data_IF_168303044533
#
_entry.id   IF_168303044533
#
_cell.length_a   1.000
_cell.length_b   1.000
_cell.length_c   1.000
_cell.angle_alpha   90.00
_cell.angle_beta   90.00
_cell.angle_gamma   90.00
#
_symmetry.space_group_name_H-M   'P 1'
#
loop_
_entity.id
_entity.type
_entity.pdbx_description
1 polymer ?
#
# COMPACT_ATOMS: atom_id res chain seq x y z
N UNK A 1 -6.37 1.32 -15.95
CA UNK A 1 -6.95 1.36 -15.20
C UNK A 1 -6.53 -0.10 -14.59
N UNK A 2 -5.86 -0.48 -13.32
CA UNK A 2 -4.62 -1.02 -12.40
C UNK A 2 -5.67 -1.42 -11.63
N UNK A 3 -5.10 -2.83 -10.76
CA UNK A 3 -5.58 -3.34 -9.77
C UNK A 3 -4.30 -3.60 -8.83
N UNK A 4 -4.55 -2.79 -7.56
CA UNK A 4 -3.33 -2.42 -6.61
C UNK A 4 -3.68 -3.35 -4.83
N UNK A 5 -2.55 -4.19 -4.92
CA UNK A 5 -3.54 -5.13 -3.22
C UNK A 5 -2.80 -3.76 -1.99
N UNK A 6 -3.69 -3.64 -1.45
CA UNK A 6 -3.77 -3.00 0.11
C UNK A 6 -3.91 -3.80 0.81
N UNK A 7 -2.41 -3.91 2.19
CA UNK A 7 -3.02 -4.73 3.07
C UNK A 7 -2.72 -3.38 4.12
N UNK A 8 -3.74 -3.64 5.98
CA UNK A 8 -3.50 -2.83 6.28
C UNK A 8 -2.56 -3.71 7.93
N UNK A 9 -1.94 -1.95 8.05
CA UNK A 9 -0.43 -2.71 9.28
C UNK A 9 -1.33 -2.70 10.45
N UNK A 10 -0.41 -4.05 11.02
CA UNK A 10 -1.05 -4.46 12.11
C UNK A 10 -2.05 -5.44 12.27
N UNK A 11 -2.96 -5.92 11.33
CA UNK A 11 -3.75 -6.29 11.13
C UNK A 11 -4.09 -7.46 10.45
N UNK A 12 -4.21 -8.57 10.78
CA UNK A 12 -4.23 -10.34 10.51
C UNK A 12 -5.24 -10.72 9.28
N UNK A 13 -4.87 -10.80 7.73
CA UNK A 13 -5.82 -11.40 7.08
C UNK A 13 -6.54 -9.68 6.14
N UNK A 14 -5.52 -8.83 6.42
CA UNK A 14 -5.93 -7.46 5.91
C UNK A 14 -6.04 -6.90 4.12
N UNK A 15 -5.36 -7.92 3.82
CA UNK A 15 -5.19 -7.80 2.04
C UNK A 15 -6.27 -7.57 1.35
N UNK A 16 -6.12 -6.55 0.50
CA UNK A 16 -7.40 -6.42 -0.51
C UNK A 16 -7.48 -5.94 -1.41
N UNK A 17 -8.00 -5.84 -2.86
CA UNK A 17 -7.71 -5.27 -4.07
C UNK A 17 -8.18 -4.33 -3.94
N UNK A 18 -7.70 -3.09 -4.78
CA UNK A 18 -8.38 -1.92 -4.82
C UNK A 18 -8.20 -1.37 -6.18
N UNK A 19 -8.85 -1.40 -7.05
CA UNK A 19 -9.03 -0.74 -8.68
C UNK A 19 -9.03 1.07 -8.90
N UNK A 20 -8.31 1.11 -9.32
CA UNK A 20 -7.97 2.41 -9.70
C UNK A 20 -7.97 3.26 -11.02
N UNK A 21 -7.91 4.38 -11.73
CA UNK A 21 -7.02 4.60 -12.78
C UNK A 21 -5.82 5.35 -12.32
N UNK A 22 -5.08 4.68 -13.49
CA UNK A 22 -3.34 5.21 -12.57
C UNK A 22 -2.88 6.24 -13.20
N UNK A 23 -3.70 7.15 -14.11
CA UNK A 23 -3.59 8.51 -14.60
C UNK A 23 -4.51 9.50 -12.37
N UNK A 24 -4.84 8.43 -12.25
CA UNK A 24 -5.13 9.30 -10.92
C UNK A 24 -3.82 9.29 -9.80
N UNK A 25 -4.41 9.76 -8.75
CA UNK A 25 -3.62 10.66 -7.50
C UNK A 25 -3.43 9.54 -6.84
N UNK A 26 -2.46 9.68 -5.94
CA UNK A 26 -2.34 9.47 -4.51
C UNK A 26 -3.79 9.62 -3.85
N UNK A 27 -4.19 10.66 -3.41
CA UNK A 27 -4.98 11.11 -3.01
C UNK A 27 -6.14 10.44 -3.31
N UNK A 28 -6.73 10.04 -4.63
CA UNK A 28 -7.47 9.66 -5.13
C UNK A 28 -7.65 8.05 -4.31
N UNK A 29 -6.37 7.53 -3.99
CA UNK A 29 -5.89 6.51 -4.03
C UNK A 29 -6.61 5.98 -2.31
N UNK A 30 -6.24 7.15 -1.75
CA UNK A 30 -6.43 7.17 0.02
C UNK A 30 -8.19 6.79 -0.24
N UNK A 31 -8.99 7.97 -0.78
CA UNK A 31 -10.27 8.16 -1.16
C UNK A 31 -10.71 6.51 -1.49
N UNK A 32 -10.65 6.01 -2.66
CA UNK A 32 -11.22 4.70 -3.07
C UNK A 32 -10.70 3.55 -1.66
N UNK A 33 -9.47 3.61 -0.98
CA UNK A 33 -9.37 2.55 0.21
C UNK A 33 -10.32 3.18 0.80
N UNK A 34 -10.76 4.58 1.41
CA UNK A 34 -11.68 4.60 2.89
C UNK A 34 -12.56 4.22 2.30
N UNK A 35 -13.54 4.44 0.86
CA UNK A 35 -14.86 3.87 1.11
C UNK A 35 -14.84 2.58 0.59
N UNK A 36 -13.87 1.80 0.09
CA UNK A 36 -13.70 0.25 0.08
C UNK A 36 -14.12 -0.14 1.14
N UNK A 37 -13.12 0.26 2.60
CA UNK A 37 -13.20 0.21 3.89
C UNK A 37 -14.30 0.36 4.77
N UNK A 38 -15.12 1.36 4.17
CA UNK A 38 -16.02 2.12 4.68
C UNK A 38 -15.66 2.61 5.75
N UNK A 39 -13.96 3.31 6.00
CA UNK A 39 -13.19 3.63 7.36
C UNK A 39 -14.71 5.13 7.58
N UNK A 40 -14.51 5.81 9.19
CA UNK A 40 -15.38 6.28 9.50
C UNK A 40 -14.48 8.44 9.21
N UNK A 41 -13.52 7.46 9.60
CA UNK A 41 -12.29 8.86 9.42
C UNK A 41 -12.44 9.70 8.27
N UNK A 42 -11.64 10.97 7.57
CA UNK A 42 -10.85 11.52 6.78
C UNK A 42 -9.84 10.64 5.83
N UNK A 43 -10.12 10.26 4.47
CA UNK A 43 -8.67 9.78 3.64
C UNK A 43 -8.04 10.24 4.04
N UNK A 44 -7.06 11.39 4.30
CA UNK A 44 -5.91 11.90 4.26
C UNK A 44 -5.01 11.60 5.89
N UNK A 45 -6.22 10.90 7.05
CA UNK A 45 -5.48 9.88 7.96
C UNK A 45 -5.12 8.90 7.38
N UNK A 46 -5.34 8.50 6.55
CA UNK A 46 -4.79 7.14 5.97
C UNK A 46 -3.27 7.57 5.17
N UNK A 47 -1.94 6.36 5.87
CA UNK A 47 -0.54 7.00 5.37
C UNK A 47 -0.32 5.16 4.56
N UNK A 48 -0.23 5.68 3.13
CA UNK A 48 0.00 4.93 2.40
C UNK A 48 1.58 4.43 2.41
N UNK A 49 2.41 3.08 2.22
CA UNK A 49 3.42 3.07 2.12
C UNK A 49 3.78 1.84 1.27
N UNK A 50 4.96 2.35 0.10
CA UNK A 50 5.31 0.94 -0.51
C UNK A 50 5.92 -0.07 0.28
N UNK A 51 5.23 -1.61 -0.16
CA UNK A 51 6.11 -2.18 0.08
C UNK A 51 7.26 -2.94 -0.38
N UNK A 52 8.69 -2.70 0.39
CA UNK A 52 9.73 -3.09 -0.31
C UNK A 52 10.38 -4.07 0.85
N UNK A 53 12.01 -4.48 0.25
CA UNK A 53 12.59 -5.77 1.14
C UNK A 53 13.59 -4.74 1.61
N UNK A 54 14.14 -4.98 3.19
CA UNK A 54 15.11 -4.61 3.95
C UNK A 54 16.23 -4.06 3.00
N UNK A 55 16.34 -4.91 1.60
CA UNK A 55 17.52 -4.42 0.75
C UNK A 55 17.21 -2.68 -0.11
N UNK A 56 15.90 -2.47 -0.15
CA UNK A 56 15.40 -1.21 -0.91
C UNK A 56 14.63 -1.78 -2.56
N UNK A 57 14.96 -3.05 -2.37
CA UNK A 57 14.39 -3.30 -3.70
C UNK A 57 12.88 -3.32 -3.50
N UNK A 58 11.88 -3.43 -4.52
CA UNK A 58 10.65 -4.13 -4.22
C UNK A 58 10.06 -5.38 -3.82
N UNK A 59 8.70 -5.70 -3.12
CA UNK A 59 8.56 -6.91 -2.73
C UNK A 59 8.01 -7.35 -3.84
N UNK A 60 8.27 -8.41 -4.23
CA UNK A 60 7.54 -9.43 -4.83
C UNK A 60 6.09 -10.08 -5.07
N UNK A 61 5.58 -10.09 -5.45
CA UNK A 61 4.24 -10.68 -5.27
C UNK A 61 4.53 -12.67 -4.15
N UNK A 62 5.39 -13.15 -5.41
CA UNK A 62 5.80 -14.44 -4.68
C UNK A 62 6.86 -14.41 -3.27
N UNK A 63 7.42 -13.23 -2.70
CA UNK A 63 8.17 -13.26 -2.17
C UNK A 63 7.44 -13.80 -0.59
N UNK A 64 8.51 -14.53 0.31
CA UNK A 64 7.83 -15.24 1.58
C UNK A 64 7.15 -13.88 2.43
N UNK A 65 7.65 -12.63 2.12
CA UNK A 65 7.14 -11.54 3.05
C UNK A 65 5.62 -10.98 2.46
N UNK A 66 5.68 -10.76 0.79
CA UNK A 66 4.38 -10.96 0.10
C UNK A 66 2.99 -11.62 0.62
N UNK A 67 3.49 -12.96 0.69
CA UNK A 67 2.65 -14.18 1.04
C UNK A 67 2.29 -14.02 2.36
N UNK A 68 3.37 -13.67 3.13
CA UNK A 68 2.92 -13.52 4.92
C UNK A 68 1.61 -11.70 4.53
N UNK A 69 2.23 -11.06 4.11
CA UNK A 69 1.33 -9.93 3.78
C UNK A 69 -0.35 -10.45 3.52
N UNK A 70 -0.24 -11.04 2.62
CA UNK A 70 -1.85 -11.74 1.74
C UNK A 70 -2.80 -12.35 3.19
N UNK A 71 -2.04 -12.57 4.29
CA UNK A 71 -2.44 -13.22 5.19
C UNK A 71 -2.75 -12.80 6.44
N UNK A 72 -2.21 -10.84 6.23
CA UNK A 72 -2.07 -9.56 7.26
C UNK A 72 -0.90 -10.45 8.22
N UNK A 73 0.10 -11.35 8.02
CA UNK A 73 1.33 -11.83 9.23
C UNK A 73 2.67 -10.02 9.06
N UNK A 74 2.49 -9.49 9.60
CA UNK A 74 3.31 -8.68 8.74
C UNK A 74 4.70 -9.02 9.65
N UNK A 75 6.08 -8.93 8.65
CA UNK A 75 7.17 -9.33 8.87
C UNK A 75 8.24 -8.16 9.61
N UNK A 76 9.17 -8.25 10.28
CA UNK A 76 10.04 -7.27 10.87
C UNK A 76 10.20 -6.41 9.45
N UNK A 77 10.86 -7.37 8.27
CA UNK A 77 11.65 -6.76 7.69
C UNK A 77 10.49 -5.81 6.63
N UNK A 78 9.19 -5.52 6.84
CA UNK A 78 8.16 -4.81 5.94
C UNK A 78 7.90 -3.94 7.42
N UNK A 79 7.81 -4.14 8.73
CA UNK A 79 7.81 -3.24 9.46
C UNK A 79 8.77 -1.79 9.96
N UNK A 80 10.27 -2.14 9.10
CA UNK A 80 11.40 -1.70 9.19
C UNK A 80 11.43 -0.72 7.49
N UNK A 81 10.64 -0.84 6.49
CA UNK A 81 10.15 -0.19 5.35
C UNK A 81 8.85 0.68 5.76
N UNK A 82 8.11 0.33 6.68
CA UNK A 82 6.78 1.72 6.52
C UNK A 82 7.33 2.81 7.75
N UNK A 83 8.96 2.75 8.33
CA UNK A 83 9.46 3.86 8.63
C UNK A 83 10.08 4.68 7.94
N UNK A 84 10.43 4.54 6.73
CA UNK A 84 11.42 4.73 5.50
C UNK A 84 10.65 6.34 5.17
N UNK A 85 9.36 6.08 4.42
CA UNK A 85 8.98 7.33 3.54
C UNK A 85 6.90 7.33 3.10
N UNK A 86 6.57 7.94 3.56
CA UNK A 86 5.33 7.68 2.63
C UNK A 86 5.31 8.52 1.61
N UNK A 87 4.04 7.85 0.54
CA UNK A 87 3.64 8.40 -0.67
C UNK A 87 3.10 9.81 -0.73
N UNK A 88 3.53 10.58 -1.58
CA UNK A 88 3.15 11.95 -1.36
C UNK A 88 1.51 12.02 -2.25
N UNK A 89 0.35 12.61 -1.75
CA UNK A 89 -0.85 12.40 -1.81
C UNK A 89 -1.41 12.89 -3.24
N UNK A 90 -0.19 13.71 -3.81
CA UNK A 90 -0.13 14.28 -5.17
C UNK A 90 0.49 13.57 -6.19
N UNK A 91 1.06 13.02 -5.72
CA UNK A 91 1.78 11.94 -6.91
C UNK A 91 0.99 11.04 -8.14
N UNK A 92 1.05 10.85 -9.22
CA UNK A 92 0.27 10.18 -9.45
C UNK A 92 0.41 8.57 -9.59
N UNK A 93 -0.58 8.04 -9.42
CA UNK A 93 -0.18 6.31 -9.22
C UNK A 93 0.80 5.53 -10.49
N UNK A 94 0.38 6.29 -11.98
CA UNK A 94 1.44 5.93 -13.09
C UNK A 94 3.06 5.99 -12.56
N UNK A 95 3.16 6.87 -11.77
CA UNK A 95 4.41 7.77 -11.39
C UNK A 95 4.89 6.78 -10.34
N UNK A 96 4.45 6.37 -9.80
CA UNK A 96 4.47 5.29 -8.52
C UNK A 96 4.49 4.03 -8.96
N UNK A 97 3.83 3.55 -10.04
CA UNK A 97 3.91 2.35 -10.74
C UNK A 97 5.37 2.43 -11.45
N UNK A 98 5.59 3.21 -12.18
CA UNK A 98 6.49 3.27 -13.34
C UNK A 98 8.17 3.43 -12.84
N UNK A 99 8.04 4.00 -11.47
CA UNK A 99 9.27 4.20 -11.07
C UNK A 99 9.51 3.08 -10.08
N UNK A 100 8.61 2.19 -9.52
CA UNK A 100 8.70 0.89 -8.89
C UNK A 100 8.40 -0.32 -9.48
N UNK A 101 8.37 -0.44 -11.10
CA UNK A 101 9.06 -1.76 -11.97
C UNK A 101 7.84 -3.15 -11.57
N UNK A 102 6.18 -1.79 -11.58
CA UNK A 102 4.98 -3.01 -11.27
C UNK A 102 5.00 -3.16 -9.86
N UNK A 103 4.54 -2.77 -8.46
CA UNK A 103 4.43 -3.21 -7.83
C UNK A 103 3.01 -3.77 -6.92
N UNK A 104 2.86 -4.62 -6.73
CA UNK A 104 1.13 -5.26 -6.16
C UNK A 104 0.76 -4.41 -5.13
N UNK A 105 1.68 -4.69 -3.89
CA UNK A 105 1.48 -4.26 -2.54
C UNK A 105 1.43 -2.58 -2.02
N UNK A 106 0.27 -2.51 -1.54
CA UNK A 106 0.80 -1.54 -0.84
C UNK A 106 0.13 -1.04 0.61
N UNK A 107 1.17 -0.88 1.26
CA UNK A 107 0.64 -0.95 2.78
C UNK A 107 0.14 0.58 3.65
N UNK A 108 -0.92 0.18 4.05
CA UNK A 108 -1.83 0.98 4.92
C UNK A 108 -1.74 1.06 6.17
N UNK A 109 -1.06 2.25 6.99
CA UNK A 109 -1.41 2.46 8.01
C UNK A 109 -2.40 3.75 8.40
N UNK A 110 -2.90 3.44 9.50
CA UNK A 110 -4.10 4.33 10.10
C UNK A 110 -3.60 5.37 11.28
N UNK A 111 -3.53 6.49 11.07
CA UNK A 111 -3.03 7.24 12.29
C UNK A 111 -4.24 7.53 13.29
N UNK A 112 -3.56 6.97 14.19
CA UNK A 112 -4.62 6.98 16.08
C UNK A 112 -4.36 8.50 16.57
#
# INVERSE_FOLDING_TARGET
MVTLFCAVVGVVGSAFPVDIDDGQSVGHMKDAINEKKKYRFPADELQLFLAKTKRGGWLPDDDPAALKLKIGVIHPDIQTMIDVEQLEATREVKDVLVVNKMVDFILVRIRN
#
